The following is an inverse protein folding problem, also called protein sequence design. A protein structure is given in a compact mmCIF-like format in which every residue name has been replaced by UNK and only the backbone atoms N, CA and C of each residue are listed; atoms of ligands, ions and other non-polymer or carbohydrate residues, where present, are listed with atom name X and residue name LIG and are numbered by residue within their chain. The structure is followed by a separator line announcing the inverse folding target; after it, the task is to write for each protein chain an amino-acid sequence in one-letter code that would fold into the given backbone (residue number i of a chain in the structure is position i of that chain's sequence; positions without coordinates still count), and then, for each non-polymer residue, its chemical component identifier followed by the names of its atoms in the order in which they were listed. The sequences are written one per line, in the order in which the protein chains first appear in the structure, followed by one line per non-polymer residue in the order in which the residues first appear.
data_IF_015390746599
#
_entry.id   IF_015390746599
#
_cell.length_a   1.000
_cell.length_b   1.000
_cell.length_c   1.000
_cell.angle_alpha   90.00
_cell.angle_beta   90.00
_cell.angle_gamma   90.00
#
_symmetry.space_group_name_H-M   'P 1'
#
loop_
_entity.id
_entity.type
_entity.pdbx_description
1 polymer ?
#
# COMPACT_ATOMS: atom_id res chain seq x y z
N UNK A 1 15.88 -28.62 -6.00
CA UNK A 1 14.96 -27.63 -5.97
C UNK A 1 14.77 -27.64 -4.18
N UNK A 2 15.51 -26.53 -3.66
CA UNK A 2 15.13 -26.54 -2.29
C UNK A 2 14.24 -25.86 -2.15
N UNK A 3 13.26 -26.99 -1.37
CA UNK A 3 11.45 -26.32 -0.47
C UNK A 3 11.67 -25.19 0.71
N UNK A 4 12.00 -24.18 0.96
CA UNK A 4 11.83 -22.72 1.32
C UNK A 4 11.13 -23.82 2.73
N UNK A 5 11.76 -24.05 3.71
CA UNK A 5 11.01 -24.29 4.92
C UNK A 5 9.91 -23.35 5.54
N UNK A 6 8.54 -23.59 5.95
CA UNK A 6 7.98 -22.83 6.71
C UNK A 6 8.54 -21.61 7.60
N UNK A 7 9.16 -20.44 7.93
CA UNK A 7 9.18 -19.98 9.03
C UNK A 7 8.04 -19.23 9.66
N UNK A 8 7.68 -19.42 11.10
CA UNK A 8 7.28 -17.95 11.76
C UNK A 8 8.54 -17.86 12.94
N UNK A 9 8.38 -16.48 12.97
CA UNK A 9 8.89 -15.54 14.14
C UNK A 9 8.11 -14.84 14.59
N UNK A 10 7.99 -14.97 16.46
CA UNK A 10 6.98 -14.45 17.00
C UNK A 10 8.06 -13.89 17.95
N UNK A 11 7.47 -12.01 18.27
CA UNK A 11 8.88 -11.14 19.26
C UNK A 11 8.26 -11.94 20.84
N UNK A 12 9.07 -11.07 21.77
CA UNK A 12 8.82 -11.97 23.10
C UNK A 12 7.38 -11.78 23.55
N UNK A 13 6.67 -12.30 24.37
CA UNK A 13 5.31 -12.35 24.58
C UNK A 13 5.04 -11.28 25.42
N UNK A 14 5.68 -10.56 26.03
CA UNK A 14 5.33 -9.26 26.67
C UNK A 14 5.47 -8.18 25.56
N UNK A 15 6.00 -8.03 24.70
CA UNK A 15 5.60 -7.44 23.25
C UNK A 15 4.65 -7.82 22.48
N UNK A 16 3.74 -9.10 22.40
CA UNK A 16 2.75 -9.68 22.06
C UNK A 16 1.81 -9.11 22.54
N UNK A 17 1.38 -9.42 24.08
CA UNK A 17 0.79 -8.81 25.23
C UNK A 17 0.22 -7.22 24.49
N UNK A 18 1.33 -6.79 24.87
CA UNK A 18 0.87 -5.07 24.36
C UNK A 18 0.56 -4.84 23.15
N UNK A 19 0.96 -5.46 21.78
CA UNK A 19 0.64 -5.14 20.57
C UNK A 19 -1.11 -5.23 21.07
N UNK A 20 -2.23 -5.98 22.17
CA UNK A 20 -3.49 -6.05 21.77
C UNK A 20 -4.13 -4.92 21.90
N UNK A 21 -3.49 -3.68 22.53
CA UNK A 21 -4.00 -2.47 22.73
C UNK A 21 -3.22 -1.37 22.11
N UNK A 22 -2.42 -1.53 20.91
CA UNK A 22 -1.76 -0.69 20.25
C UNK A 22 -2.24 -1.04 19.08
N UNK A 23 -1.86 -0.02 17.82
CA UNK A 23 -2.01 0.01 16.51
C UNK A 23 -1.45 -0.94 16.03
N UNK A 24 -2.11 -2.17 15.09
CA UNK A 24 -1.78 -2.80 14.53
C UNK A 24 -1.74 -2.32 13.21
N UNK A 25 -0.37 -3.13 12.49
CA UNK A 25 -0.48 -2.73 10.53
C UNK A 25 0.47 -4.26 10.40
N UNK A 26 -1.19 -4.62 9.16
CA UNK A 26 -0.33 -6.41 8.61
C UNK A 26 -0.10 -5.50 7.32
N UNK A 27 1.22 -6.67 6.63
CA UNK A 27 1.31 -6.31 5.55
C UNK A 27 1.40 -8.05 5.04
N UNK A 28 1.40 -8.49 4.10
CA UNK A 28 1.46 -9.48 3.09
C UNK A 28 2.06 -9.19 1.84
N UNK A 29 3.42 -9.95 1.64
CA UNK A 29 3.75 -9.96 0.67
C UNK A 29 3.84 -11.07 -0.29
N UNK A 30 3.02 -11.56 -1.61
CA UNK A 30 2.61 -12.39 -2.10
C UNK A 30 3.75 -12.64 -3.32
N UNK A 31 4.45 -13.50 -2.88
CA UNK A 31 5.43 -13.30 -4.22
C UNK A 31 5.37 -15.11 -4.77
N UNK A 32 6.24 -14.85 -5.88
CA UNK A 32 6.16 -16.13 -7.02
C UNK A 32 6.66 -17.61 -5.86
N UNK A 33 7.53 -17.31 -5.26
CA UNK A 33 7.65 -18.83 -4.34
C UNK A 33 7.30 -18.95 -3.23
N UNK A 34 6.50 -17.85 -2.60
CA UNK A 34 5.95 -17.71 -0.62
C UNK A 34 5.89 -16.47 -0.66
N UNK A 35 4.36 -16.63 -0.46
CA UNK A 35 3.84 -15.70 0.87
C UNK A 35 4.02 -15.17 2.10
N UNK A 36 4.66 -14.21 2.50
CA UNK A 36 5.42 -13.47 3.65
C UNK A 36 4.01 -12.68 4.11
N UNK A 37 3.77 -12.91 6.04
CA UNK A 37 2.73 -12.02 6.34
C UNK A 37 3.45 -11.56 7.44
N UNK A 38 3.71 -9.97 7.54
CA UNK A 38 4.23 -9.22 8.95
C UNK A 38 3.43 -8.64 9.67
N UNK A 39 3.63 -8.55 11.08
CA UNK A 39 2.43 -8.09 11.91
C UNK A 39 3.48 -7.02 12.78
N UNK A 40 3.03 -5.45 12.47
CA UNK A 40 4.34 -4.14 13.07
C UNK A 40 2.91 -3.65 14.05
N UNK A 41 3.51 -3.10 15.12
CA UNK A 41 2.69 -2.45 16.04
C UNK A 41 3.51 -0.93 15.79
N UNK A 42 2.52 0.24 16.07
CA UNK A 42 3.17 1.70 15.87
C UNK A 42 2.99 1.66 17.06
N UNK A 43 4.07 2.53 17.92
CA UNK A 43 4.05 3.39 19.43
C UNK A 43 3.32 4.50 18.82
N UNK A 44 2.76 5.08 19.92
CA UNK A 44 2.20 6.78 19.82
C UNK A 44 3.41 8.07 19.11
N UNK A 45 4.88 7.15 19.45
CA UNK A 45 5.82 8.01 18.81
C UNK A 45 6.31 7.65 17.33
N UNK A 46 5.55 6.93 16.88
CA UNK A 46 5.21 6.91 15.27
C UNK A 46 6.66 5.28 15.31
N UNK A 47 7.31 5.33 16.10
CA UNK A 47 7.98 4.14 16.11
C UNK A 47 7.15 2.54 15.50
N UNK A 48 7.95 1.94 14.80
CA UNK A 48 7.30 0.53 13.92
C UNK A 48 8.12 -0.72 14.87
N UNK A 49 7.68 -1.91 15.44
CA UNK A 49 7.97 -2.74 15.82
C UNK A 49 7.75 -4.10 15.51
N UNK A 50 8.44 -4.59 14.85
CA UNK A 50 7.90 -6.31 14.55
C UNK A 50 7.36 -6.95 15.45
N UNK A 51 6.11 -7.39 15.26
CA UNK A 51 5.61 -8.80 16.65
C UNK A 51 5.78 -9.96 15.88
N UNK A 52 5.28 -10.18 14.51
CA UNK A 52 5.34 -11.43 14.16
C UNK A 52 4.98 -11.65 12.20
N UNK A 53 6.18 -12.82 12.13
CA UNK A 53 5.95 -13.01 10.51
C UNK A 53 5.74 -14.57 10.18
N UNK A 54 5.32 -14.71 9.32
CA UNK A 54 4.94 -15.97 8.90
C UNK A 54 5.73 -16.16 7.25
N UNK A 55 6.30 -16.94 6.71
CA UNK A 55 6.52 -17.20 5.80
C UNK A 55 5.91 -18.86 5.13
N UNK A 56 4.94 -19.18 3.79
CA UNK A 56 4.56 -19.80 3.31
C UNK A 56 5.14 -20.57 2.16
N UNK A 57 5.74 -21.34 1.26
CA UNK A 57 6.09 -21.62 -0.24
C UNK A 57 4.52 -21.14 -0.75
N UNK A 58 4.54 -20.51 -2.22
CA UNK A 58 3.85 -20.74 -2.79
C UNK A 58 3.81 -20.72 -4.63
N UNK A 59 3.24 -21.76 -5.13
CA UNK A 59 3.32 -22.03 -6.30
C UNK A 59 2.32 -21.32 -7.50
N UNK A 60 1.45 -20.94 -6.86
CA UNK A 60 0.04 -20.25 -7.13
C UNK A 60 0.73 -18.63 -8.29
N UNK A 61 1.88 -18.45 -8.15
CA UNK A 61 2.47 -16.79 -8.99
C UNK A 61 3.21 -17.31 -10.20
N UNK A 62 3.35 -16.86 -11.01
CA UNK A 62 4.01 -16.64 -11.85
C UNK A 62 4.84 -15.28 -12.24
N UNK A 63 6.14 -14.94 -12.57
CA UNK A 63 6.83 -13.56 -12.90
C UNK A 63 5.52 -12.38 -12.28
N UNK A 64 4.98 -12.81 -11.05
CA UNK A 64 4.63 -11.71 -10.42
C UNK A 64 2.50 -11.54 -10.82
N UNK A 65 2.78 -12.35 -11.74
CA UNK A 65 1.17 -12.65 -12.09
C UNK A 65 0.28 -13.86 -11.47
N UNK A 66 -0.53 -13.99 -10.85
CA UNK A 66 -1.63 -15.06 -10.31
C UNK A 66 -1.65 -15.93 -11.40
N UNK A 67 -1.62 -16.90 -11.63
CA UNK A 67 -2.17 -18.30 -12.22
C UNK A 67 -2.56 -19.23 -12.09
N UNK A 68 -2.69 -19.41 -10.62
CA UNK A 68 -3.53 -20.37 -9.49
C UNK A 68 -3.97 -19.91 -8.40
N UNK A 69 -5.18 -19.13 -8.37
CA UNK A 69 -5.79 -18.48 -7.47
C UNK A 69 -6.28 -19.51 -6.31
N UNK A 70 -6.15 -20.92 -6.62
CA UNK A 70 -6.64 -21.68 -4.97
C UNK A 70 -5.74 -21.43 -4.62
N UNK A 71 -4.36 -22.20 -5.38
CA UNK A 71 -3.24 -22.56 -4.66
C UNK A 71 -2.59 -21.13 -3.76
N UNK A 72 -2.69 -19.99 -4.43
CA UNK A 72 -2.25 -18.56 -3.54
C UNK A 72 -3.49 -18.42 -2.41
N UNK A 73 -4.74 -18.32 -2.73
CA UNK A 73 -5.70 -18.26 -1.74
C UNK A 73 -4.96 -18.78 -0.83
N UNK A 74 -4.95 -20.32 -0.64
CA UNK A 74 -4.24 -21.34 0.07
C UNK A 74 -3.26 -20.82 0.94
N UNK A 75 -1.79 -20.38 0.06
CA UNK A 75 -1.28 -20.13 1.10
C UNK A 75 -1.11 -18.73 1.59
N UNK A 76 -1.86 -17.78 1.24
CA UNK A 76 -1.82 -16.68 2.22
C UNK A 76 -2.96 -16.93 3.23
N UNK A 77 -3.96 -17.81 3.07
CA UNK A 77 -4.34 -17.79 4.16
C UNK A 77 -4.20 -18.52 5.15
N UNK A 78 -3.07 -19.62 5.10
CA UNK A 78 -1.93 -20.69 5.60
C UNK A 78 -0.72 -19.53 6.65
N UNK A 79 -0.38 -18.46 5.63
CA UNK A 79 0.51 -17.39 5.79
C UNK A 79 -0.30 -16.92 7.15
N UNK A 80 -1.39 -16.47 6.85
CA UNK A 80 -2.24 -15.31 8.52
C UNK A 80 -2.50 -16.06 9.43
N UNK A 81 -3.06 -17.52 9.22
CA UNK A 81 -3.41 -18.24 9.91
C UNK A 81 -2.34 -18.84 11.34
N UNK A 82 -1.36 -19.01 10.47
CA UNK A 82 0.48 -19.15 11.22
C UNK A 82 0.74 -17.79 12.23
N UNK A 83 0.18 -16.78 11.52
CA UNK A 83 1.16 -15.82 12.95
C UNK A 83 -0.67 -15.69 13.72
N UNK A 84 -1.86 -15.42 13.21
CA UNK A 84 -2.61 -15.52 14.63
C UNK A 84 -2.87 -16.69 15.36
N UNK A 85 -2.64 -17.92 14.92
CA UNK A 85 -2.36 -19.21 16.12
C UNK A 85 -1.38 -18.75 16.57
N UNK A 86 -0.11 -17.95 16.48
CA UNK A 86 0.49 -17.92 17.29
C UNK A 86 1.27 -16.59 17.97
N UNK A 87 0.17 -15.97 18.16
CA UNK A 87 -0.11 -15.01 18.66
C UNK A 87 -1.01 -14.33 19.43
N UNK A 88 -1.68 -15.30 19.01
CA UNK A 88 -3.47 -14.94 19.74
C UNK A 88 -3.99 -13.10 18.75
N UNK A 89 -3.50 -12.92 18.24
CA UNK A 89 -4.10 -11.83 17.58
C UNK A 89 -4.78 -11.93 15.82
N UNK A 90 -6.02 -11.26 15.94
CA UNK A 90 -6.89 -11.48 14.78
C UNK A 90 -6.38 -10.11 13.85
N UNK A 91 -6.08 -10.94 12.21
CA UNK A 91 -6.14 -10.09 11.52
C UNK A 91 -7.41 -9.62 10.96
N UNK A 92 -7.77 -8.22 10.36
CA UNK A 92 -9.07 -7.67 9.81
C UNK A 92 -8.44 -6.96 8.81
N UNK A 93 -7.42 -6.62 8.70
CA UNK A 93 -7.14 -5.77 7.54
C UNK A 93 -5.82 -6.20 6.80
N UNK A 94 -5.41 -6.01 5.68
CA UNK A 94 -3.48 -5.79 5.64
C UNK A 94 -3.17 -5.12 4.05
N UNK A 95 -1.96 -4.67 4.12
CA UNK A 95 -1.57 -4.21 2.91
C UNK A 95 -0.94 -5.67 2.00
N UNK A 96 -1.45 -5.07 0.93
CA UNK A 96 -1.12 -5.85 0.19
C UNK A 96 0.11 -5.48 -0.97
N UNK A 97 1.44 -6.13 -1.53
CA UNK A 97 2.16 -5.79 -2.07
C UNK A 97 1.48 -5.84 -3.38
N UNK A 98 2.03 -5.46 -4.52
CA UNK A 98 0.89 -5.59 -5.91
C UNK A 98 2.46 -5.60 -6.45
N UNK A 99 2.86 -6.71 -7.56
CA UNK A 99 4.07 -6.73 -8.37
C UNK A 99 3.49 -7.30 -9.36
N UNK A 100 4.17 -6.68 -10.87
CA UNK A 100 4.21 -7.13 -12.39
C UNK A 100 4.08 -6.71 -13.48
N UNK A 101 4.31 -7.07 -14.44
CA UNK A 101 4.31 -6.37 -15.84
C UNK A 101 3.17 -5.59 -15.69
N UNK A 102 2.00 -5.74 -14.89
CA UNK A 102 0.43 -5.43 -15.52
C UNK A 102 0.57 -3.78 -14.67
N UNK A 103 1.48 -3.91 -13.95
CA UNK A 103 1.74 -2.75 -12.64
C UNK A 103 2.38 -1.35 -13.69
N UNK A 104 1.64 -0.37 -13.87
CA UNK A 104 2.76 0.97 -14.78
C UNK A 104 2.28 2.10 -13.73
N UNK A 105 3.50 3.11 -14.31
CA UNK A 105 3.31 4.54 -13.45
C UNK A 105 3.36 5.52 -14.33
N UNK A 106 2.80 6.56 -14.09
CA UNK A 106 2.77 8.05 -15.15
C UNK A 106 3.20 9.09 -13.90
N UNK A 107 3.96 10.48 -14.37
CA UNK A 107 3.60 11.07 -13.18
C UNK A 107 2.61 12.44 -14.71
N UNK A 108 1.55 13.01 -13.37
CA UNK A 108 0.87 13.73 -14.23
C UNK A 108 0.63 15.22 -13.64
N UNK A 109 0.44 16.23 -14.32
CA UNK A 109 0.50 17.45 -13.85
C UNK A 109 -0.70 17.61 -14.22
N UNK A 110 -1.10 18.26 -12.92
CA UNK A 110 -2.83 19.00 -13.23
C UNK A 110 -2.59 20.54 -12.21
N UNK A 111 -3.80 21.21 -12.91
CA UNK A 111 -4.15 22.78 -12.20
C UNK A 111 -5.16 22.58 -10.89
N UNK A 112 -4.38 23.16 -9.78
CA UNK A 112 -5.31 23.15 -8.62
C UNK A 112 -5.86 24.78 -8.93
N UNK A 113 -7.14 24.80 -8.34
CA UNK A 113 -7.70 26.05 -8.50
C UNK A 113 -7.64 26.48 -6.95
N UNK A 114 -6.84 27.49 -6.75
CA UNK A 114 -7.20 28.70 -5.94
C UNK A 114 -8.51 28.95 -5.50
N UNK A 115 -9.21 29.03 -4.28
CA UNK A 115 -10.23 29.36 -4.04
C UNK A 115 -10.16 31.03 -3.84
N UNK A 116 -11.51 31.70 -3.96
CA UNK A 116 -11.34 32.59 -4.29
C UNK A 116 -10.86 33.48 -3.06
N UNK A 117 -10.09 33.23 -2.37
CA UNK A 117 -8.72 33.92 -0.97
C UNK A 117 -7.57 34.40 -1.62
N UNK A 118 -7.35 33.53 -2.89
CA UNK A 118 -5.95 33.46 -3.24
C UNK A 118 -4.84 32.77 -2.35
N UNK A 119 -5.16 32.34 -1.48
CA UNK A 119 -4.76 31.30 -0.28
C UNK A 119 -4.61 29.86 -0.67
N UNK A 120 -3.95 29.20 -0.72
CA UNK A 120 -3.95 28.07 -0.86
C UNK A 120 -4.27 26.87 0.74
N UNK A 121 -5.43 26.89 0.98
CA UNK A 121 -5.73 25.97 2.00
C UNK A 121 -5.39 24.31 1.68
N UNK A 122 -5.33 23.47 2.69
CA UNK A 122 -5.85 21.93 2.74
C UNK A 122 -6.64 21.57 2.09
N UNK A 123 -8.75 22.16 2.34
CA UNK A 123 -8.77 21.70 1.57
C UNK A 123 -8.94 21.92 -0.15
N UNK A 124 -8.68 22.95 -0.79
CA UNK A 124 -8.03 23.06 -2.16
C UNK A 124 -7.29 22.31 -2.86
N UNK A 125 -5.97 21.81 -2.08
CA UNK A 125 -5.03 20.62 -2.10
C UNK A 125 -5.65 19.41 -2.43
N UNK A 126 -6.80 19.14 -1.29
CA UNK A 126 -7.48 17.75 -1.19
C UNK A 126 -8.48 18.08 -2.33
N UNK A 127 -9.40 19.45 -2.73
CA UNK A 127 -10.44 18.79 -3.87
C UNK A 127 -10.00 18.16 -5.29
N UNK A 128 -8.45 18.32 -5.43
CA UNK A 128 -8.21 17.86 -6.31
C UNK A 128 -8.08 16.29 -6.04
N UNK A 129 -8.84 15.32 -6.09
CA UNK A 129 -8.87 14.03 -6.41
C UNK A 129 -8.32 13.44 -7.44
N UNK A 130 -6.78 12.26 -7.41
CA UNK A 130 -6.44 11.21 -8.08
C UNK A 130 -7.39 10.67 -8.65
N UNK A 131 -8.86 10.72 -8.22
CA UNK A 131 -9.63 9.75 -9.13
C UNK A 131 -10.00 9.81 -10.80
N UNK A 132 -10.18 11.11 -10.97
CA UNK A 132 -9.89 12.13 -11.82
C UNK A 132 -9.12 11.20 -13.16
N UNK A 133 -7.93 10.61 -12.54
CA UNK A 133 -6.73 9.90 -12.94
C UNK A 133 -6.80 8.83 -13.72
N UNK A 134 -8.21 7.99 -13.14
CA UNK A 134 -8.27 6.84 -13.40
C UNK A 134 -9.26 6.91 -14.96
N UNK A 135 -8.85 7.20 -16.02
CA UNK A 135 -9.39 6.85 -17.08
C UNK A 135 -9.22 5.95 -18.38
N UNK A 136 -8.01 5.27 -18.58
CA UNK A 136 -7.92 4.15 -18.69
C UNK A 136 -8.73 2.62 -18.81
N UNK A 137 -9.34 2.34 -19.27
CA UNK A 137 -10.40 0.81 -19.30
C UNK A 137 -9.41 -0.11 -18.82
N UNK A 138 -9.92 -0.84 -18.01
CA UNK A 138 -9.33 -1.97 -17.75
C UNK A 138 -8.07 -1.86 -17.07
N UNK A 139 -8.25 -0.71 -16.17
CA UNK A 139 -6.68 -0.36 -15.42
C UNK A 139 -7.81 0.59 -13.78
N UNK A 140 -7.05 0.04 -12.81
CA UNK A 140 -7.30 0.59 -11.77
C UNK A 140 -6.38 1.31 -10.93
N UNK A 141 -6.57 2.57 -10.08
CA UNK A 141 -5.61 3.31 -9.63
C UNK A 141 -5.22 2.83 -8.27
N UNK A 142 -3.85 2.41 -8.29
CA UNK A 142 -3.84 1.57 -6.73
C UNK A 142 -2.92 2.63 -5.74
N UNK A 143 -2.20 4.11 -6.36
CA UNK A 143 -1.88 4.91 -6.00
C UNK A 143 -1.70 6.38 -6.62
N UNK A 144 -2.28 7.52 -5.97
CA UNK A 144 -1.93 8.47 -6.13
C UNK A 144 -1.25 9.68 -5.64
N UNK A 145 0.39 9.53 -5.85
CA UNK A 145 1.33 10.51 -4.92
C UNK A 145 1.37 11.75 -5.43
N UNK A 146 0.88 13.18 -4.68
CA UNK A 146 1.57 13.96 -4.68
C UNK A 146 2.65 14.37 -4.24
N UNK A 147 3.14 14.61 -5.34
CA UNK A 147 5.14 14.82 -5.34
C UNK A 147 5.36 16.34 -4.91
N UNK A 148 4.95 16.97 -5.95
CA UNK A 148 5.21 18.63 -5.78
C UNK A 148 4.81 19.62 -5.99
N UNK A 149 4.44 20.83 -5.87
CA UNK A 149 3.44 22.12 -6.32
C UNK A 149 4.55 22.88 -6.98
N UNK A 150 3.97 23.50 -8.13
CA UNK A 150 4.33 24.98 -9.34
C UNK A 150 3.66 25.81 -8.44
N UNK A 151 4.00 26.60 -7.94
CA UNK A 151 3.23 28.15 -7.90
C UNK A 151 3.51 28.99 -8.10
N UNK A 152 3.09 29.90 -9.17
CA UNK A 152 3.41 30.86 -10.41
C UNK A 152 4.66 30.66 -10.98
N UNK A 153 4.76 29.34 -11.31
CA UNK A 153 6.07 28.64 -11.96
C UNK A 153 7.32 28.71 -11.65
N UNK A 154 7.30 28.53 -10.25
CA UNK A 154 7.82 28.20 -9.18
C UNK A 154 7.68 26.45 -9.01
N UNK A 155 8.86 25.84 -9.38
CA UNK A 155 8.58 24.42 -9.13
C UNK A 155 9.31 23.59 -7.59
N UNK A 156 8.83 22.72 -7.56
CA UNK A 156 9.55 21.98 -6.11
C UNK A 156 9.04 22.46 -4.82
N UNK A 157 7.70 22.86 -4.99
CA UNK A 157 7.16 23.41 -3.87
C UNK A 157 6.84 22.12 -2.70
N UNK A 158 6.92 21.87 -1.57
CA UNK A 158 6.46 20.33 -1.17
C UNK A 158 5.36 20.64 0.04
N UNK A 159 5.19 21.72 0.15
CA UNK A 159 3.75 22.36 0.72
C UNK A 159 3.23 23.66 0.64
N UNK A 160 2.82 23.98 0.03
CA UNK A 160 2.16 25.46 -0.56
C UNK A 160 1.01 25.69 0.44
N UNK A 161 0.66 24.91 1.41
CA UNK A 161 -0.33 25.44 2.48
C UNK A 161 0.16 26.87 3.02
N UNK A 162 -1.00 28.07 2.59
CA UNK A 162 -0.79 29.64 3.43
C UNK A 162 -0.02 30.23 2.29
N UNK A 163 0.70 29.85 1.42
CA UNK A 163 1.05 30.30 0.06
C UNK A 163 0.03 30.89 -0.34
N UNK A 164 0.08 32.54 -0.90
CA UNK A 164 -0.33 33.12 -1.63
C UNK A 164 -0.27 32.72 -3.19
N UNK A 165 -1.32 32.54 -4.08
CA UNK A 165 -1.01 32.43 -5.64
C UNK A 165 -2.40 32.05 -6.06
N UNK A 166 -2.44 31.96 -7.61
CA UNK A 166 -4.00 31.69 -8.68
C UNK A 166 -3.31 30.73 -9.27
N UNK A 167 -2.39 30.34 -9.29
CA UNK A 167 -1.53 29.52 -10.16
C UNK A 167 -0.91 28.41 -9.78
N UNK A 168 -1.31 27.66 -9.16
CA UNK A 168 -0.66 26.19 -8.34
C UNK A 168 -1.39 25.03 -9.58
N UNK A 169 0.28 24.37 -10.03
CA UNK A 169 -0.08 22.81 -10.59
C UNK A 169 0.46 21.69 -9.27
N UNK A 170 0.17 20.72 -9.37
CA UNK A 170 0.21 19.83 -8.89
C UNK A 170 1.10 18.56 -10.15
N UNK A 171 2.50 17.58 -9.10
CA UNK A 171 2.84 17.00 -10.13
C UNK A 171 2.75 15.68 -8.95
N UNK A 172 2.16 14.78 -9.65
CA UNK A 172 1.33 13.33 -8.97
C UNK A 172 1.90 12.58 -9.63
N UNK A 173 2.79 11.56 -8.97
CA UNK A 173 3.18 10.04 -9.10
C UNK A 173 1.65 9.01 -9.18
N UNK A 174 1.36 8.65 -10.46
CA UNK A 174 -0.06 8.03 -10.86
C UNK A 174 0.19 6.44 -10.62
N UNK A 175 0.35 5.66 -10.07
CA UNK A 175 0.49 4.04 -10.34
C UNK A 175 -0.93 3.03 -10.47
N UNK A 176 -1.11 2.58 -11.43
CA UNK A 176 -2.15 1.65 -12.10
C UNK A 176 -1.69 0.61 -12.18
N UNK A 177 -2.52 -0.46 -12.08
CA UNK A 177 -2.35 -1.86 -11.87
C UNK A 177 -3.70 -2.37 -13.31
N UNK A 178 -3.00 -3.44 -14.02
CA UNK A 178 -4.27 -4.44 -14.88
C UNK A 178 -5.41 -4.83 -13.70
N UNK A 179 -7.27 -3.94 -14.18
CA UNK A 179 -8.17 -4.53 -13.37
C UNK A 179 -8.42 -6.24 -12.75
N UNK A 180 -7.92 -6.75 -14.41
CA UNK A 180 -8.04 -8.44 -14.33
C UNK A 180 -6.85 -9.09 -12.83
N UNK A 181 -5.61 -8.60 -12.62
CA UNK A 181 -5.15 -8.99 -11.85
C UNK A 181 -4.66 -8.49 -10.45
N UNK A 182 -5.18 -6.76 -10.55
CA UNK A 182 -5.80 -6.46 -9.58
C UNK A 182 -7.03 -7.47 -8.66
N UNK A 183 -7.80 -7.50 -8.99
CA UNK A 183 -9.08 -8.48 -8.80
C UNK A 183 -9.04 -10.14 -8.52
N UNK A 184 -7.69 -10.21 -8.98
CA UNK A 184 -7.16 -11.98 -8.44
C UNK A 184 -7.21 -11.63 -7.38
N UNK A 185 -5.89 -10.37 -6.81
CA UNK A 185 -5.31 -10.59 -5.62
C UNK A 185 -6.55 -9.86 -4.27
N UNK A 186 -7.99 -9.07 -4.66
CA UNK A 186 -8.11 -8.81 -3.86
C UNK A 186 -9.77 -10.09 -3.37
N UNK A 187 -9.79 -11.02 -4.71
CA UNK A 187 -10.98 -11.83 -4.11
C UNK A 187 -10.61 -12.97 -3.56
#
# INVERSE_FOLDING_TARGET
MTISTPAIWVADPAVVKKAVDVKLITAIDVGTTKVCTIVGQVSPAGKMEVVAYSTVPCDGLRKGNVYDVSATTDAVKKSVQQVESSTGLGIKSAYVGITGSHVSFENRRSQVSAGNSGVITTAELNRQSPESANSEPGRELIHALKMTYTIDGERGIRNPRGMHSNDVAVDTHVVTGGSAYVNKLTA
#
